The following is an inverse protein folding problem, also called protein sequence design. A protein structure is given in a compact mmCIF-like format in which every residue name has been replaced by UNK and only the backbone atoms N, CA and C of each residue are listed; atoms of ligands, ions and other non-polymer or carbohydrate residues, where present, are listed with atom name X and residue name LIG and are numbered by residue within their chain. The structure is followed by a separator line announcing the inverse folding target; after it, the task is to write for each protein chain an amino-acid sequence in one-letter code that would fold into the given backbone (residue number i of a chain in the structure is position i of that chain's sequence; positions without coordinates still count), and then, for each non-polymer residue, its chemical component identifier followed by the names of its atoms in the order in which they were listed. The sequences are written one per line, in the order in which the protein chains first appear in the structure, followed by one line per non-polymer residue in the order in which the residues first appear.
data_IF_967918738064
#
_entry.id   IF_967918738064
#
_cell.length_a   1.000
_cell.length_b   1.000
_cell.length_c   1.000
_cell.angle_alpha   90.00
_cell.angle_beta   90.00
_cell.angle_gamma   90.00
#
_symmetry.space_group_name_H-M   'P 1'
#
loop_
_entity.id
_entity.type
_entity.pdbx_description
1 polymer ?
#
# COMPACT_ATOMS: atom_id res chain seq x y z
N UNK A 1 10.41 -9.69 -6.65
CA UNK A 1 10.65 -9.08 -5.51
C UNK A 1 9.53 -9.49 -4.51
N UNK A 2 10.26 -9.78 -2.85
CA UNK A 2 9.09 -10.59 -2.46
C UNK A 2 8.75 -9.34 -0.81
N UNK A 3 7.66 -8.40 -0.52
CA UNK A 3 7.06 -8.11 -0.29
C UNK A 3 7.74 -8.01 1.18
N UNK A 4 7.95 -6.78 2.10
CA UNK A 4 9.08 -7.19 3.42
C UNK A 4 7.70 -6.86 4.26
N UNK A 5 7.73 -8.22 5.71
CA UNK A 5 6.90 -7.70 6.70
C UNK A 5 7.67 -8.04 7.79
N UNK A 6 7.80 -6.69 8.52
CA UNK A 6 8.29 -6.64 9.93
C UNK A 6 7.30 -6.46 10.72
N UNK A 7 7.86 -6.71 11.96
CA UNK A 7 6.91 -6.87 13.74
C UNK A 7 7.78 -5.29 14.39
N UNK A 8 6.70 -4.37 14.27
CA UNK A 8 7.39 -3.11 14.84
C UNK A 8 6.78 -1.81 14.69
N UNK A 9 7.52 -0.73 15.50
CA UNK A 9 6.94 0.47 15.55
C UNK A 9 7.00 1.00 14.23
N UNK A 10 6.33 1.68 13.51
CA UNK A 10 6.33 2.94 12.05
C UNK A 10 6.84 3.86 12.36
N UNK A 11 7.08 4.25 13.68
CA UNK A 11 7.67 5.73 14.01
C UNK A 11 9.14 5.67 14.14
N UNK A 12 9.73 4.09 14.40
CA UNK A 12 11.06 4.04 14.36
C UNK A 12 11.84 3.18 12.91
N UNK A 13 10.86 3.33 11.82
CA UNK A 13 11.59 3.09 10.49
C UNK A 13 12.12 4.23 9.92
N UNK A 14 13.53 3.74 10.05
CA UNK A 14 14.43 4.08 8.99
C UNK A 14 14.02 3.96 7.28
N UNK A 15 13.41 4.97 6.68
CA UNK A 15 13.26 4.84 5.26
C UNK A 15 12.75 6.14 4.59
N UNK A 16 12.64 6.25 3.49
CA UNK A 16 12.48 7.62 2.53
C UNK A 16 11.04 7.65 3.47
N UNK A 17 10.47 7.25 3.09
CA UNK A 17 8.65 7.54 3.76
C UNK A 17 8.30 6.57 4.73
N UNK A 18 7.12 7.24 5.23
CA UNK A 18 6.36 6.35 6.10
C UNK A 18 4.84 6.75 5.77
N UNK A 19 3.44 5.74 5.61
CA UNK A 19 2.24 5.94 5.79
C UNK A 19 1.91 6.01 7.21
N UNK A 20 0.87 7.28 7.38
CA UNK A 20 0.12 7.53 8.49
C UNK A 20 -0.94 7.25 8.04
N UNK A 21 -2.16 6.40 8.34
CA UNK A 21 -3.35 6.52 8.31
C UNK A 21 -4.22 7.71 9.14
N UNK A 22 -4.26 8.63 8.69
CA UNK A 22 -4.44 10.14 9.22
C UNK A 22 -6.56 10.00 9.08
N UNK A 23 -6.95 11.23 9.83
CA UNK A 23 -8.36 11.79 9.58
C UNK A 23 -8.35 12.79 8.41
N UNK A 24 -9.66 12.79 7.55
CA UNK A 24 -9.56 13.94 6.35
C UNK A 24 -9.06 15.68 7.08
N UNK A 25 -9.17 15.89 8.60
CA UNK A 25 -8.86 17.29 8.51
C UNK A 25 -7.01 17.74 9.30
N UNK A 26 -5.98 16.02 9.07
CA UNK A 26 -4.90 15.99 9.26
C UNK A 26 -4.74 16.19 10.45
N UNK A 27 -5.99 15.58 11.60
CA UNK A 27 -5.57 16.29 13.26
C UNK A 27 -4.94 15.19 13.73
N UNK A 28 -4.16 15.17 14.94
CA UNK A 28 -4.20 13.78 15.51
C UNK A 28 -5.22 13.15 15.77
N UNK A 29 -5.26 11.94 15.99
CA UNK A 29 -6.56 10.79 15.99
C UNK A 29 -5.60 9.31 16.75
N UNK A 30 -6.93 8.86 17.49
CA UNK A 30 -5.97 7.79 18.09
C UNK A 30 -5.44 6.54 17.44
N UNK A 31 -4.78 5.70 17.86
CA UNK A 31 -4.04 4.59 17.13
C UNK A 31 -2.40 5.42 16.22
N UNK A 32 -1.85 4.77 15.51
CA UNK A 32 -1.05 4.94 14.49
C UNK A 32 -0.76 6.63 14.14
N UNK A 33 -1.89 7.10 13.99
CA UNK A 33 -1.89 8.51 13.39
C UNK A 33 -0.70 9.31 15.03
N UNK A 34 -2.09 9.45 16.33
CA UNK A 34 -1.43 10.05 17.56
C UNK A 34 -0.07 9.29 17.90
N UNK A 35 0.38 8.12 17.65
CA UNK A 35 1.81 7.88 17.89
C UNK A 35 2.76 8.52 16.81
N UNK A 36 2.36 8.59 15.79
CA UNK A 36 3.49 9.11 14.53
C UNK A 36 3.37 10.72 15.00
N UNK A 37 2.43 11.65 15.52
CA UNK A 37 2.54 12.90 16.29
C UNK A 37 3.50 13.19 17.18
N UNK A 38 3.18 11.87 18.35
CA UNK A 38 3.78 12.32 19.44
C UNK A 38 5.47 11.70 19.27
N UNK A 39 5.83 10.95 18.34
CA UNK A 39 7.05 10.38 17.71
C UNK A 39 7.72 11.67 17.16
N UNK A 40 7.00 12.21 16.10
CA UNK A 40 7.26 13.18 15.62
C UNK A 40 7.27 15.00 16.60
N UNK A 41 7.95 15.86 16.17
CA UNK A 41 7.69 17.24 16.25
C UNK A 41 6.32 17.29 16.40
N UNK A 42 5.67 17.51 17.60
CA UNK A 42 4.28 17.48 17.09
C UNK A 42 3.76 18.98 16.74
N UNK A 43 4.54 20.07 17.09
CA UNK A 43 3.93 20.77 16.55
C UNK A 43 3.96 22.33 15.15
N UNK A 44 5.68 21.38 14.70
CA UNK A 44 5.42 21.58 13.21
C UNK A 44 4.85 20.43 12.28
N UNK A 45 4.68 19.25 13.06
CA UNK A 45 3.90 18.58 12.29
C UNK A 45 1.90 18.88 12.25
N UNK A 46 1.87 18.97 12.86
CA UNK A 46 0.45 20.13 12.85
C UNK A 46 0.38 21.58 12.23
N UNK A 47 1.44 22.15 12.45
CA UNK A 47 1.62 23.11 10.83
C UNK A 47 2.05 23.22 9.38
N UNK A 48 2.35 21.38 9.55
CA UNK A 48 2.83 21.32 8.37
C UNK A 48 1.50 20.45 7.87
N UNK A 49 0.65 20.30 8.30
CA UNK A 49 -0.52 19.66 8.20
C UNK A 49 -2.22 20.86 8.09
N UNK A 50 -1.48 21.65 8.78
CA UNK A 50 -2.63 23.06 8.40
C UNK A 50 -2.03 23.94 7.39
N UNK A 51 -1.02 23.91 6.42
CA UNK A 51 -1.06 24.64 5.71
C UNK A 51 -1.36 23.74 4.14
N UNK A 52 -1.45 22.07 4.71
CA UNK A 52 -2.22 21.47 3.40
C UNK A 52 -3.67 21.60 3.81
N UNK A 53 -4.19 21.75 4.76
CA UNK A 53 -5.63 21.90 5.12
C UNK A 53 -6.27 20.48 5.55
N UNK A 54 -6.92 20.04 3.88
CA UNK A 54 -7.62 18.91 4.42
C UNK A 54 -7.07 17.89 3.03
N UNK A 55 -7.34 16.18 3.55
CA UNK A 55 -7.10 14.97 2.81
C UNK A 55 -8.63 14.50 2.39
N UNK A 56 -8.70 14.08 0.90
CA UNK A 56 -9.60 13.68 0.88
C UNK A 56 -9.85 12.08 0.99
N UNK A 57 -10.88 11.67 1.26
CA UNK A 57 -11.33 10.24 1.29
C UNK A 57 -10.50 8.98 0.01
N UNK A 58 -9.89 8.06 0.33
CA UNK A 58 -8.74 8.00 -0.53
C UNK A 58 -7.82 8.36 -1.20
N UNK A 59 -7.38 9.43 -0.62
CA UNK A 59 -5.92 10.11 -0.94
C UNK A 59 -5.37 10.07 -0.35
N UNK A 60 -3.69 10.63 -0.80
CA UNK A 60 -2.52 11.14 -0.03
C UNK A 60 -2.23 12.65 -0.01
N UNK A 61 -1.49 13.00 1.22
CA UNK A 61 -1.27 14.51 1.07
C UNK A 61 0.10 14.05 1.65
N UNK A 62 1.25 14.83 1.46
CA UNK A 62 2.69 14.55 2.27
C UNK A 62 2.99 15.61 3.06
N UNK A 63 3.70 15.79 4.29
CA UNK A 63 4.58 16.45 5.13
C UNK A 63 5.76 16.07 5.18
N UNK A 64 7.13 17.15 5.50
CA UNK A 64 7.84 16.44 6.28
C UNK A 64 7.60 15.64 7.40
N UNK A 65 8.96 14.74 7.72
CA UNK A 65 8.52 13.65 8.69
C UNK A 65 8.56 14.91 10.49
N UNK A 66 9.01 16.00 10.40
CA UNK A 66 9.14 16.29 11.76
C UNK A 66 9.99 15.65 12.62
N UNK A 67 11.09 15.41 12.43
CA UNK A 67 12.32 14.69 13.61
C UNK A 67 12.14 13.14 13.55
N UNK A 68 11.24 12.68 12.74
CA UNK A 68 11.06 11.15 12.38
C UNK A 68 12.41 10.51 11.92
N UNK A 69 12.83 9.37 12.15
CA UNK A 69 13.85 8.56 11.12
C UNK A 69 13.88 8.64 9.69
N UNK A 70 12.58 8.41 9.16
CA UNK A 70 12.20 8.42 7.91
C UNK A 70 12.17 10.20 7.39
N UNK A 71 12.19 10.47 6.08
CA UNK A 71 12.30 11.77 5.50
C UNK A 71 11.10 12.50 5.42
N UNK A 72 9.76 11.68 4.99
CA UNK A 72 8.66 12.36 4.60
C UNK A 72 7.23 11.43 5.23
N UNK A 73 6.02 12.25 5.72
CA UNK A 73 5.00 11.11 5.86
C UNK A 73 4.19 11.03 4.82
N UNK A 74 4.03 10.51 4.41
CA UNK A 74 2.21 10.01 3.40
C UNK A 74 1.21 9.91 4.49
N UNK A 75 0.38 11.18 4.14
CA UNK A 75 -0.88 10.64 5.22
C UNK A 75 -2.01 10.35 4.58
N UNK A 76 -2.30 9.48 4.50
CA UNK A 76 -4.04 8.86 4.00
C UNK A 76 -5.11 8.82 4.81
N UNK A 77 -5.75 9.38 4.41
CA UNK A 77 -7.45 9.36 4.68
C UNK A 77 -8.56 8.51 4.27
N UNK A 78 -9.00 7.19 5.35
CA UNK A 78 -9.69 6.07 5.22
C UNK A 78 -10.94 6.46 5.01
N UNK A 79 -12.67 5.74 5.00
CA UNK A 79 -13.45 6.18 5.25
C UNK A 79 -13.96 5.40 6.66
N UNK A 80 -14.64 5.47 7.09
CA UNK A 80 -15.06 4.17 8.60
C UNK A 80 -15.58 2.82 7.26
N UNK A 81 -15.68 2.28 7.95
CA UNK A 81 -16.17 0.62 7.78
C UNK A 81 -17.28 -0.25 8.81
N UNK A 82 -18.07 0.26 7.42
CA UNK A 82 -19.98 -0.20 8.01
C UNK A 82 -20.54 -1.52 7.36
N UNK A 83 -19.50 -2.78 7.33
CA UNK A 83 -19.91 -3.83 6.82
C UNK A 83 -19.38 -4.23 5.63
N UNK A 84 -18.21 -3.53 5.12
CA UNK A 84 -17.53 -4.53 4.11
C UNK A 84 -18.35 -3.98 2.97
N UNK A 85 -19.02 -2.97 2.25
CA UNK A 85 -19.27 -2.81 1.04
C UNK A 85 -18.45 -2.69 0.34
N UNK A 86 -18.50 -2.68 -1.63
CA UNK A 86 -17.40 -3.03 -2.17
C UNK A 86 -16.64 -1.62 -2.40
N UNK A 87 -17.67 -0.04 -1.76
CA UNK A 87 -16.91 0.84 -1.50
C UNK A 87 -15.69 1.49 -1.04
N UNK A 88 -16.00 0.53 0.15
CA UNK A 88 -15.16 0.81 1.46
C UNK A 88 -13.79 -0.15 1.13
N UNK A 89 -13.45 -1.28 1.18
CA UNK A 89 -12.58 -1.97 0.02
C UNK A 89 -11.88 -1.16 -0.81
N UNK A 90 -12.67 -0.31 -2.11
CA UNK A 90 -12.09 0.29 -2.80
C UNK A 90 -11.63 1.71 -2.48
N UNK A 91 -11.65 1.99 -1.37
CA UNK A 91 -11.29 3.34 -0.69
C UNK A 91 -9.93 2.79 0.13
N UNK A 92 -9.91 1.51 0.86
CA UNK A 92 -8.48 1.01 0.87
C UNK A 92 -7.68 0.50 0.65
N UNK A 93 -8.13 0.28 -0.84
CA UNK A 93 -7.39 -0.34 -2.01
C UNK A 93 -6.20 0.91 -2.42
N UNK A 94 -7.42 2.33 -2.80
CA UNK A 94 -7.08 3.52 -2.87
C UNK A 94 -5.70 4.31 -2.04
N UNK A 95 -6.26 4.09 -0.72
CA UNK A 95 -5.22 4.79 0.17
C UNK A 95 -4.02 3.75 -0.08
N UNK A 96 -3.56 2.98 -0.28
CA UNK A 96 -2.63 1.78 -0.11
C UNK A 96 -2.01 2.48 -1.96
N UNK A 97 -2.87 2.54 -2.49
CA UNK A 97 -2.52 3.01 -4.36
C UNK A 97 -1.85 4.34 -4.32
N UNK A 98 -2.20 5.48 -3.31
CA UNK A 98 -1.76 6.73 -3.75
C UNK A 98 -0.79 7.08 -2.82
N UNK A 99 -0.79 6.47 -1.86
CA UNK A 99 1.02 6.42 -0.39
C UNK A 99 1.94 5.55 -1.87
N UNK A 100 1.60 4.89 -2.24
CA UNK A 100 2.46 4.38 -3.26
C UNK A 100 2.67 5.34 -4.37
N UNK A 101 2.04 5.45 -4.92
CA UNK A 101 1.86 7.01 -6.23
C UNK A 101 2.64 8.49 -5.74
N UNK A 102 2.90 8.49 -4.22
CA UNK A 102 3.42 9.57 -3.48
C UNK A 102 5.07 8.94 -3.54
N UNK A 103 5.65 7.88 -3.29
CA UNK A 103 6.91 7.40 -3.47
C UNK A 103 7.34 7.37 -4.85
N UNK A 104 6.55 7.03 -5.65
CA UNK A 104 7.57 7.68 -7.03
C UNK A 104 7.34 8.83 -6.99
N UNK A 105 6.68 9.94 -7.15
CA UNK A 105 6.47 11.39 -7.48
C UNK A 105 7.61 12.10 -6.22
N UNK A 106 8.01 11.69 -4.97
CA UNK A 106 8.67 12.24 -4.73
C UNK A 106 10.32 11.39 -4.43
N UNK A 107 10.30 10.08 -5.21
CA UNK A 107 11.53 9.85 -5.97
C UNK A 107 12.18 8.97 -4.66
N UNK A 108 11.00 8.22 -3.87
CA UNK A 108 11.59 7.52 -2.43
C UNK A 108 11.76 5.55 -3.42
N UNK A 109 12.88 5.24 -2.48
CA UNK A 109 13.55 3.82 -2.99
C UNK A 109 12.81 2.94 -1.81
N UNK A 110 12.42 3.68 -0.51
CA UNK A 110 11.95 3.09 0.84
C UNK A 110 10.56 3.46 0.91
N UNK A 111 9.39 2.71 1.03
CA UNK A 111 8.27 3.08 1.75
C UNK A 111 8.14 2.14 3.44
N UNK A 112 7.87 2.34 4.37
CA UNK A 112 6.94 1.92 5.26
C UNK A 112 5.93 1.79 5.35
N UNK A 113 4.75 0.96 5.41
CA UNK A 113 3.31 1.14 5.28
C UNK A 113 2.84 -0.07 6.34
N UNK A 114 1.65 0.96 7.47
CA UNK A 114 1.25 0.55 8.63
C UNK A 114 0.05 -0.54 7.52
N UNK A 115 -0.58 -1.90 8.67
CA UNK A 115 -1.58 -2.03 8.63
C UNK A 115 -3.33 -0.94 8.84
N UNK A 116 -3.54 -0.47 7.41
CA UNK A 116 -4.08 1.02 7.81
C UNK A 116 -5.55 0.82 8.49
N UNK A 117 -6.38 1.35 8.81
CA UNK A 117 -7.86 1.16 9.42
C UNK A 117 -8.08 -0.34 9.96
N UNK A 118 -7.27 -0.99 10.56
CA UNK A 118 -7.65 -2.53 11.00
C UNK A 118 -7.83 -2.33 12.35
N UNK A 119 -7.96 -1.63 12.97
CA UNK A 119 -8.09 -1.38 14.62
C UNK A 119 -10.16 -0.96 14.61
N UNK A 120 -9.40 0.36 15.13
CA UNK A 120 -11.09 1.17 16.05
C UNK A 120 -11.85 1.15 14.87
N UNK A 121 -11.69 0.88 13.35
CA UNK A 121 -12.49 0.53 12.82
C UNK A 121 -13.22 -0.54 11.94
N UNK A 122 -13.49 -1.42 13.09
CA UNK A 122 -14.33 -3.03 12.79
C UNK A 122 -14.20 -3.62 11.71
N UNK A 123 -12.87 -3.12 10.83
CA UNK A 123 -12.28 -3.82 9.55
C UNK A 123 -12.13 -5.08 10.09
N UNK A 124 -12.39 -6.74 9.24
CA UNK A 124 -11.61 -7.75 9.93
C UNK A 124 -10.01 -7.49 9.09
N UNK A 125 -9.34 -8.13 10.40
CA UNK A 125 -7.81 -7.85 10.06
C UNK A 125 -7.50 -8.88 8.50
N UNK A 126 -8.11 -10.11 8.50
CA UNK A 126 -7.39 -10.93 7.66
C UNK A 126 -7.80 -10.07 6.52
N UNK A 127 -9.01 -9.60 5.72
CA UNK A 127 -9.17 -8.67 4.91
C UNK A 127 -8.27 -7.68 4.76
N UNK A 128 -8.42 -6.85 5.44
CA UNK A 128 -6.61 -5.95 5.49
C UNK A 128 -5.28 -6.36 4.84
N UNK A 129 -5.46 -7.41 5.71
CA UNK A 129 -3.94 -8.34 5.46
C UNK A 129 -3.85 -8.23 3.74
N UNK A 130 -4.76 -8.76 3.00
CA UNK A 130 -5.25 -9.26 1.66
C UNK A 130 -5.27 -8.26 1.14
N UNK A 131 -6.24 -7.05 1.31
CA UNK A 131 -5.53 -6.36 0.72
C UNK A 131 -4.40 -5.37 0.71
N UNK A 132 -4.24 -5.24 1.69
CA UNK A 132 -2.74 -4.63 1.71
C UNK A 132 -1.73 -5.32 0.85
N UNK A 133 -1.65 -6.59 1.10
CA UNK A 133 -0.77 -7.75 0.15
C UNK A 133 -0.84 -7.62 -1.15
N UNK A 134 -1.93 -7.80 -1.45
CA UNK A 134 -2.14 -7.86 -3.05
C UNK A 134 -2.13 -6.17 -3.55
N UNK A 135 -2.61 -5.10 -2.67
CA UNK A 135 -1.44 -3.30 -3.49
C UNK A 135 -0.08 -3.46 -3.73
N UNK A 136 0.50 -4.09 -2.74
CA UNK A 136 1.73 -3.69 -2.54
C UNK A 136 2.49 -4.69 -3.46
N UNK A 137 2.16 -6.21 -3.95
CA UNK A 137 2.68 -7.11 -4.35
C UNK A 137 2.50 -6.23 -6.00
N UNK A 138 1.10 -6.12 -6.47
CA UNK A 138 0.95 -5.14 -7.79
C UNK A 138 1.36 -4.00 -8.07
N UNK A 139 1.95 -3.17 -7.02
CA UNK A 139 2.86 -2.26 -7.02
C UNK A 139 4.04 -2.32 -7.15
N UNK A 140 4.87 -3.52 -6.54
CA UNK A 140 5.81 -4.15 -6.48
C UNK A 140 6.24 -4.57 -8.26
N UNK A 141 5.96 -5.10 -8.76
CA UNK A 141 5.90 -5.95 -9.34
C UNK A 141 5.90 -4.62 -10.52
N UNK A 142 4.99 -3.39 -10.54
CA UNK A 142 5.06 -2.44 -11.63
C UNK A 142 6.96 -1.47 -11.38
N UNK A 143 6.86 -1.86 -10.07
CA UNK A 143 8.56 -1.01 -9.70
C UNK A 143 9.21 -1.14 -8.25
N UNK A 144 9.62 -2.28 -9.52
CA UNK A 144 10.61 -3.05 -8.21
C UNK A 144 12.22 -2.50 -7.78
N UNK A 145 12.22 -1.29 -8.37
CA UNK A 145 13.15 -0.46 -7.30
C UNK A 145 12.50 0.45 -6.08
N UNK A 146 11.62 0.14 -5.75
CA UNK A 146 11.00 0.69 -4.54
C UNK A 146 10.44 -0.48 -3.89
N UNK A 147 11.31 -0.24 -2.47
CA UNK A 147 11.25 -1.03 -1.64
C UNK A 147 10.33 -0.96 -0.46
N UNK A 148 8.89 -1.81 -0.37
CA UNK A 148 7.82 -1.72 0.51
C UNK A 148 7.89 -2.17 1.39
N UNK A 149 8.23 -1.61 2.60
CA UNK A 149 8.22 -2.91 3.78
C UNK A 149 6.74 -2.57 4.86
N UNK A 150 5.70 -3.50 5.19
CA UNK A 150 4.18 -3.57 5.68
C UNK A 150 4.89 -3.79 7.12
N UNK A 151 4.44 -2.43 8.02
CA UNK A 151 4.85 -2.57 9.53
C UNK A 151 3.85 -3.29 9.93
N UNK A 152 3.81 -3.90 11.22
CA UNK A 152 3.00 -4.37 11.69
C UNK A 152 3.14 -4.84 13.20
N UNK A 153 2.33 -4.05 14.20
CA UNK A 153 2.88 -3.34 15.31
C UNK A 153 2.22 -4.56 16.54
N UNK A 154 1.08 -5.85 16.26
CA UNK A 154 0.99 -6.56 17.18
C UNK A 154 1.00 -7.96 16.62
N UNK A 155 2.11 -8.98 17.50
CA UNK A 155 2.73 -10.14 17.73
C UNK A 155 1.53 -11.04 16.68
N UNK A 156 0.13 -11.20 17.26
CA UNK A 156 -1.07 -11.79 16.15
C UNK A 156 -1.34 -11.36 15.03
N UNK A 157 -1.11 -10.17 14.83
CA UNK A 157 -1.67 -9.84 13.49
C UNK A 157 -0.40 -9.76 12.04
N UNK A 158 1.02 -9.91 13.05
CA UNK A 158 2.25 -10.36 12.18
C UNK A 158 1.77 -11.91 11.90
N UNK A 159 2.07 -12.61 12.96
CA UNK A 159 2.38 -14.12 12.43
C UNK A 159 0.58 -14.54 11.40
N UNK A 160 -0.40 -13.79 11.84
CA UNK A 160 -1.52 -13.69 10.76
C UNK A 160 -1.62 -13.08 9.58
N UNK A 161 -0.51 -12.56 9.16
CA UNK A 161 -0.25 -11.48 8.14
C UNK A 161 0.79 -12.63 7.45
N UNK A 162 1.70 -13.18 8.05
CA UNK A 162 2.98 -14.12 7.44
C UNK A 162 1.89 -15.21 6.65
N UNK A 163 1.11 -16.15 7.31
CA UNK A 163 0.41 -16.85 6.57
C UNK A 163 -0.16 -16.40 5.81
N UNK A 164 -0.99 -15.88 5.89
CA UNK A 164 -2.30 -15.39 4.51
C UNK A 164 -1.41 -15.08 3.43
N UNK A 165 -0.29 -13.75 3.63
CA UNK A 165 0.44 -13.64 2.78
C UNK A 165 1.59 -14.86 2.27
N UNK A 166 1.86 -15.72 2.71
CA UNK A 166 2.73 -16.82 2.22
C UNK A 166 1.65 -17.46 1.26
N UNK A 167 0.73 -17.94 1.87
CA UNK A 167 -0.31 -18.97 0.70
C UNK A 167 -1.10 -18.16 -0.56
N UNK A 168 -0.85 -16.98 -1.01
CA UNK A 168 -1.14 -16.46 -2.04
C UNK A 168 0.14 -16.40 -2.80
N UNK A 169 0.93 -16.91 -2.71
CA UNK A 169 2.03 -16.81 -4.09
C UNK A 169 1.13 -17.69 -5.25
N UNK A 170 1.47 -17.03 -6.31
CA UNK A 170 0.80 -17.52 -7.49
C UNK A 170 1.54 -18.75 -7.78
N UNK A 171 0.69 -19.86 -8.17
CA UNK A 171 0.97 -21.31 -8.54
C UNK A 171 2.25 -21.01 -9.75
N UNK A 172 3.24 -21.47 -10.05
CA UNK A 172 3.96 -21.38 -11.10
C UNK A 172 3.69 -22.33 -11.64
N UNK A 173 1.72 -23.05 -12.40
CA UNK A 173 1.62 -23.90 -12.78
C UNK A 173 0.88 -23.79 -14.05
N UNK A 174 1.22 -23.23 -15.55
CA UNK A 174 0.65 -23.51 -16.43
C UNK A 174 1.29 -23.06 -17.56
N UNK A 175 2.75 -23.71 -17.42
CA UNK A 175 3.50 -24.17 -18.82
C UNK A 175 2.86 -25.17 -19.64
N UNK A 176 3.11 -24.87 -20.75
CA UNK A 176 2.81 -26.09 -21.70
C UNK A 176 0.97 -26.25 -21.94
N UNK A 177 0.19 -25.88 -22.96
CA UNK A 177 0.10 -26.10 -24.39
C UNK A 177 0.18 -25.62 -25.49
N UNK A 178 0.98 -26.13 -26.21
CA UNK A 178 1.67 -26.34 -27.43
C UNK A 178 0.44 -26.03 -28.69
N UNK A 179 0.05 -25.31 -29.17
CA UNK A 179 -0.47 -24.94 -30.48
C UNK A 179 0.29 -24.58 -31.67
N UNK A 180 1.14 -25.75 -32.44
CA UNK A 180 1.39 -25.67 -33.74
C UNK A 180 0.42 -24.96 -34.99
N UNK A 181 1.21 -23.86 -35.17
CA UNK A 181 0.53 -23.51 -36.67
C UNK A 181 0.98 -24.18 -37.60
N UNK A 182 -0.37 -23.63 -38.90
CA UNK A 182 -0.31 -24.74 -39.76
C UNK A 182 -0.05 -23.89 -41.21
N UNK A 183 1.13 -24.39 -42.05
CA UNK A 183 1.58 -23.34 -42.73
C UNK A 183 0.63 -23.08 -44.14
N UNK A 184 0.88 -21.89 -44.68
CA UNK A 184 0.17 -21.45 -45.59
C UNK A 184 0.38 -21.93 -47.14
N UNK A 185 -0.99 -22.72 -47.21
CA UNK A 185 -0.84 -23.30 -49.12
C UNK A 185 -0.41 -22.56 -50.15
N UNK A 186 -0.01 -23.43 -51.08
CA UNK A 186 0.21 -22.73 -52.50
C UNK A 186 -0.81 -22.41 -52.94
N UNK A 187 -0.60 -21.41 -54.04
CA UNK A 187 -1.30 -20.66 -54.78
C UNK A 187 -2.15 -21.45 -55.82
N UNK A 188 -2.96 -21.41 -56.19
CA UNK A 188 -3.51 -21.88 -57.72
C UNK A 188 -3.25 -21.32 -58.93
N UNK A 189 -2.11 -21.87 -59.73
CA UNK A 189 -2.24 -21.58 -61.11
C UNK A 189 -3.74 -20.85 -61.49
N UNK A 190 -3.21 -19.82 -62.72
CA UNK A 190 -4.37 -19.68 -63.79
C UNK A 190 -4.61 -20.33 -64.56
N UNK A 191 -5.81 -20.96 -65.63
CA UNK A 191 -5.75 -21.35 -66.47
C UNK A 191 -6.06 -20.03 -67.21
N UNK A 192 -4.55 -19.66 -68.63
CA UNK A 192 -5.13 -19.67 -70.13
C UNK A 192 -6.50 -20.09 -70.38
N UNK A 193 -6.57 -19.15 -71.20
CA UNK A 193 -7.46 -19.12 -72.66
C UNK A 193 -9.41 -18.77 -72.29
#
# INVERSE_FOLDING_TARGET
MHMRIVLGDITKMDTDAIVNAAVSDLSPCPGICSAIFAAADTEELKKACRKIGRCRIGHAVVTPSCGLPSKIIFHVAGAGWYGGVQRERMLLEECYRRALQKALLYNCRTVAVPLIFSGDCHMPRAESIRIAGKVIREFEVRHPDIEVTLVLYREGVYEMARRLLAQDKPDSTEADVGRSEPEPGKSPDRPSI
#
